data_IF_333852457403
#
_entry.id   IF_333852457403
#
_cell.length_a   1.000
_cell.length_b   1.000
_cell.length_c   1.000
_cell.angle_alpha   90.00
_cell.angle_beta   90.00
_cell.angle_gamma   90.00
#
_symmetry.space_group_name_H-M   'P 1'
#
loop_
_entity.id
_entity.type
_entity.pdbx_description
1 polymer ?
#
# COMPACT_ATOMS: atom_id res chain seq x y z
N UNK A 1 -10.90 -31.71 -11.23
CA UNK A 1 -10.48 -30.83 -10.15
C UNK A 1 -11.97 -30.95 -9.12
N UNK A 2 -12.71 -30.94 -8.02
CA UNK A 2 -14.00 -30.29 -7.31
C UNK A 2 -13.90 -28.76 -7.70
N UNK A 3 -15.14 -28.39 -7.55
CA UNK A 3 -15.53 -27.34 -6.82
C UNK A 3 -14.66 -26.59 -5.59
N UNK A 4 -14.79 -27.72 -4.68
CA UNK A 4 -14.26 -27.18 -3.61
C UNK A 4 -12.68 -26.93 -3.41
N UNK A 5 -11.96 -28.06 -4.60
CA UNK A 5 -10.45 -27.81 -4.87
C UNK A 5 -10.36 -26.73 -5.40
N UNK A 6 -10.95 -25.93 -6.39
CA UNK A 6 -10.49 -25.46 -7.02
C UNK A 6 -10.82 -24.12 -6.28
N UNK A 7 -11.68 -23.89 -5.45
CA UNK A 7 -11.88 -22.62 -4.81
C UNK A 7 -10.38 -22.34 -3.59
N UNK A 8 -10.48 -23.50 -2.94
CA UNK A 8 -9.50 -23.34 -2.03
C UNK A 8 -7.49 -23.28 -2.77
N UNK A 9 -7.59 -23.63 -4.23
CA UNK A 9 -6.66 -23.40 -4.70
C UNK A 9 -6.53 -22.25 -4.96
N UNK A 10 -7.75 -21.42 -5.43
CA UNK A 10 -8.37 -19.55 -5.97
C UNK A 10 -7.89 -19.07 -4.22
N UNK A 11 -8.35 -19.03 -3.35
CA UNK A 11 -8.09 -18.76 -2.41
C UNK A 11 -6.37 -18.66 -1.88
N UNK A 12 -5.63 -19.98 -1.73
CA UNK A 12 -4.32 -20.05 -1.30
C UNK A 12 -3.63 -18.98 -2.58
N UNK A 13 -3.66 -18.82 -3.63
CA UNK A 13 -3.20 -18.17 -4.66
C UNK A 13 -3.34 -16.52 -4.42
N UNK A 14 -4.67 -16.23 -3.74
CA UNK A 14 -4.98 -14.69 -3.26
C UNK A 14 -4.13 -14.09 -2.30
N UNK A 15 -4.35 -15.31 -0.57
CA UNK A 15 -3.45 -15.08 0.16
C UNK A 15 -2.06 -14.42 -0.32
N UNK A 16 -1.71 -15.16 -1.41
CA UNK A 16 0.02 -14.63 -1.52
C UNK A 16 -0.10 -13.00 -1.98
N UNK A 17 0.79 -12.24 -1.54
CA UNK A 17 1.14 -10.94 -1.51
C UNK A 17 1.71 -10.69 -2.83
N UNK A 18 2.48 -11.45 -3.44
CA UNK A 18 2.98 -11.34 -4.86
C UNK A 18 2.12 -11.56 -6.11
N UNK A 19 0.98 -11.95 -5.45
CA UNK A 19 -0.10 -12.28 -6.66
C UNK A 19 -0.26 -11.03 -7.22
N UNK A 20 -0.33 -10.81 -8.85
CA UNK A 20 -0.06 -9.57 -9.36
C UNK A 20 -1.71 -10.09 -10.00
N UNK A 21 -3.01 -10.46 -9.35
CA UNK A 21 -4.21 -10.73 -10.18
C UNK A 21 -4.88 -11.00 -9.09
N UNK A 22 -6.47 -11.34 -9.15
CA UNK A 22 -7.39 -12.21 -8.48
C UNK A 22 -7.44 -13.69 -9.58
N UNK A 23 -7.29 -14.94 -8.71
CA UNK A 23 -7.67 -16.04 -8.98
C UNK A 23 -9.35 -16.37 -8.52
N UNK A 24 -9.83 -17.08 -9.68
CA UNK A 24 -10.82 -17.46 -9.10
C UNK A 24 -11.26 -18.95 -9.85
N UNK A 25 -12.04 -19.75 -9.46
CA UNK A 25 -12.82 -20.77 -9.52
C UNK A 25 -13.40 -20.79 -10.62
N UNK A 26 -13.60 -21.55 -11.99
CA UNK A 26 -14.44 -21.27 -13.02
C UNK A 26 -14.67 -22.56 -13.26
N UNK A 27 -16.32 -23.30 -13.27
CA UNK A 27 -16.88 -24.17 -14.18
C UNK A 27 -16.81 -24.26 -15.93
N UNK A 28 -15.98 -25.31 -16.40
CA UNK A 28 -16.11 -25.32 -18.24
C UNK A 28 -17.45 -25.97 -18.60
N UNK A 29 -17.87 -26.03 -19.69
CA UNK A 29 -18.85 -26.28 -20.14
C UNK A 29 -19.10 -27.83 -20.50
N UNK A 30 -17.91 -28.56 -20.21
CA UNK A 30 -18.00 -29.96 -20.31
C UNK A 30 -18.20 -30.34 -18.33
N UNK A 31 -18.59 -29.54 -17.43
CA UNK A 31 -19.03 -29.87 -16.15
C UNK A 31 -17.63 -29.98 -15.09
N UNK A 32 -16.37 -29.47 -15.87
CA UNK A 32 -15.20 -29.44 -14.95
C UNK A 32 -15.19 -28.52 -14.20
N UNK A 33 -13.92 -28.25 -12.75
CA UNK A 33 -13.66 -27.11 -12.36
C UNK A 33 -12.04 -26.78 -12.36
N UNK A 34 -11.75 -25.36 -13.36
CA UNK A 34 -10.44 -24.98 -12.97
C UNK A 34 -10.34 -23.82 -12.71
N UNK A 35 -8.70 -23.48 -12.05
CA UNK A 35 -8.60 -22.00 -11.43
C UNK A 35 -8.29 -20.94 -12.25
N UNK A 36 -9.03 -19.87 -12.43
CA UNK A 36 -8.79 -19.21 -13.92
C UNK A 36 -7.69 -17.61 -13.46
N UNK A 37 -7.29 -17.01 -13.54
CA UNK A 37 -6.73 -15.61 -13.32
C UNK A 37 -7.47 -14.42 -13.82
N UNK A 38 -8.04 -14.07 -13.45
CA UNK A 38 -9.13 -12.88 -13.70
C UNK A 38 -8.48 -11.80 -14.20
N UNK A 39 -8.24 -11.25 -15.19
CA UNK A 39 -7.26 -9.89 -15.90
C UNK A 39 -8.31 -9.27 -16.60
N UNK A 40 -8.68 -7.73 -15.75
CA UNK A 40 -10.06 -7.04 -16.10
C UNK A 40 -9.54 -5.60 -15.50
N UNK A 41 -10.02 -4.50 -16.44
CA UNK A 41 -9.15 -3.40 -15.89
C UNK A 41 -10.19 -3.02 -14.31
N UNK A 42 -9.08 -2.67 -13.84
CA UNK A 42 -9.92 -2.73 -12.16
C UNK A 42 -9.97 -3.71 -11.26
N UNK A 43 -9.41 -4.80 -12.12
CA UNK A 43 -9.41 -5.95 -11.25
C UNK A 43 -7.67 -6.18 -10.50
N UNK A 44 -6.59 -5.30 -10.88
CA UNK A 44 -5.18 -5.17 -10.41
C UNK A 44 -5.20 -4.89 -8.96
N UNK A 45 -4.73 -5.84 -8.12
CA UNK A 45 -4.56 -5.15 -6.85
C UNK A 45 -3.93 -3.64 -6.58
N UNK A 46 -4.40 -2.78 -6.43
CA UNK A 46 -3.60 -2.06 -5.84
C UNK A 46 -2.94 -2.34 -4.76
N UNK A 47 -1.02 -2.26 -5.23
CA UNK A 47 -0.43 -1.93 -4.36
C UNK A 47 -0.58 -1.20 -2.97
N UNK A 48 -0.42 -1.29 -1.92
CA UNK A 48 -0.54 -0.46 -0.98
C UNK A 48 0.65 0.66 -1.02
N UNK A 49 -0.01 1.67 -1.38
CA UNK A 49 0.82 2.82 -1.20
C UNK A 49 1.33 3.36 -0.26
N UNK A 50 2.98 3.14 0.14
CA UNK A 50 3.62 2.70 0.86
C UNK A 50 3.12 3.74 2.42
N UNK A 51 3.33 3.38 3.89
CA UNK A 51 3.29 4.16 4.83
C UNK A 51 3.07 5.70 4.44
N UNK A 52 2.03 6.30 4.68
CA UNK A 52 1.51 7.56 5.33
C UNK A 52 2.48 8.17 6.59
N UNK A 53 4.07 8.59 6.49
CA UNK A 53 4.78 9.24 7.22
C UNK A 53 4.50 10.19 7.34
N UNK A 54 3.67 10.61 8.25
CA UNK A 54 2.82 11.89 9.01
C UNK A 54 4.50 12.73 9.83
N UNK A 55 4.41 13.24 8.40
CA UNK A 55 5.81 14.83 8.77
C UNK A 55 4.76 15.36 10.15
N UNK A 56 5.96 15.28 11.36
CA UNK A 56 5.07 16.16 12.06
C UNK A 56 5.84 17.56 11.91
N UNK A 57 5.24 18.49 12.24
CA UNK A 57 5.71 19.61 12.17
C UNK A 57 7.29 20.07 12.83
N UNK A 58 8.40 20.42 12.25
CA UNK A 58 9.54 21.09 13.10
C UNK A 58 9.26 21.48 14.24
N UNK A 59 9.73 21.69 15.23
CA UNK A 59 9.62 21.91 16.62
C UNK A 59 9.66 23.36 16.01
N UNK A 60 9.65 24.51 17.12
CA UNK A 60 9.86 25.62 16.67
C UNK A 60 11.64 25.99 17.45
N UNK A 61 12.49 27.07 16.78
CA UNK A 61 13.61 26.88 16.98
C UNK A 61 13.87 27.69 18.80
N UNK A 62 14.67 27.47 19.59
CA UNK A 62 14.19 27.80 20.71
C UNK A 62 14.69 29.04 20.60
N UNK A 63 14.00 30.24 21.47
CA UNK A 63 14.24 31.64 21.65
C UNK A 63 15.78 31.84 21.76
N UNK A 64 16.42 32.97 20.83
CA UNK A 64 18.07 33.25 20.93
C UNK A 64 17.93 33.31 22.52
N UNK A 65 19.06 32.92 23.34
CA UNK A 65 19.46 33.36 24.67
C UNK A 65 19.86 34.74 25.46
N UNK A 66 19.91 35.62 24.06
CA UNK A 66 20.51 37.04 24.24
C UNK A 66 19.94 37.84 24.35
N UNK A 67 20.15 38.59 25.47
CA UNK A 67 18.78 39.80 25.77
C UNK A 67 18.50 40.71 24.80
N UNK A 68 16.97 40.91 24.66
CA UNK A 68 16.22 41.82 23.70
C UNK A 68 17.84 43.22 23.46
N UNK A 69 18.39 43.56 23.86
CA UNK A 69 19.09 44.42 24.00
C UNK A 69 20.72 44.16 22.79
N UNK A 70 20.61 43.13 22.71
CA UNK A 70 22.03 42.53 21.59
C UNK A 70 20.96 41.77 20.43
N UNK A 71 19.83 41.70 20.43
CA UNK A 71 18.68 41.10 19.48
C UNK A 71 18.77 42.12 18.24
N UNK A 72 19.27 43.48 18.18
CA UNK A 72 18.76 44.48 17.25
C UNK A 72 19.78 45.31 16.97
N UNK A 73 21.42 44.55 16.74
CA UNK A 73 22.57 45.59 16.70
C UNK A 73 23.02 44.90 15.59
N UNK A 74 23.12 45.63 14.01
CA UNK A 74 23.37 45.26 13.31
C UNK A 74 25.17 44.73 12.89
N UNK A 75 25.33 43.69 12.55
CA UNK A 75 26.53 43.11 12.30
C UNK A 75 27.79 43.93 11.87
N UNK A 76 27.97 44.92 11.86
CA UNK A 76 28.51 46.10 10.95
C UNK A 76 28.44 47.27 11.28
N UNK A 77 29.26 47.80 11.77
CA UNK A 77 29.97 49.03 12.23
C UNK A 77 31.37 49.16 11.39
#
# INVERSE_FOLDING_TARGET
>A
MTRAEAQAEAVRRNAEPEASGVWAAQRTPDDDWRVVRLVGGGLRRTRPTGAHVESKPEPAEPSDPRPAIFQNIPPYG
#
